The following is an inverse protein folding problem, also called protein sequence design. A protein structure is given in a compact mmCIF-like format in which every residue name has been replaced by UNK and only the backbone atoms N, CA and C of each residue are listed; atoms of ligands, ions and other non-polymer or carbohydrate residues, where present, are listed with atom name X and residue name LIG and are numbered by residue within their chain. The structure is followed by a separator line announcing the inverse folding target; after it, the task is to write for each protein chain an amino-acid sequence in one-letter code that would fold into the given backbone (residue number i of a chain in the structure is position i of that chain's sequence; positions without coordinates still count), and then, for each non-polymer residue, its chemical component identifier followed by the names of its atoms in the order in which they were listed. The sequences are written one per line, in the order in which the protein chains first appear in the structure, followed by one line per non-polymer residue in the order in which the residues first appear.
data_IF_639738685239
#
_entry.id   IF_639738685239
#
_cell.length_a   1.000
_cell.length_b   1.000
_cell.length_c   1.000
_cell.angle_alpha   90.00
_cell.angle_beta   90.00
_cell.angle_gamma   90.00
#
_symmetry.space_group_name_H-M   'P 1'
#
loop_
_entity.id
_entity.type
_entity.pdbx_description
1 polymer ?
#
# COMPACT_ATOMS: atom_id res chain seq x y z
N UNK A 1 48.30 41.10 -6.09
CA UNK A 1 47.52 40.38 -5.74
C UNK A 1 46.79 39.19 -6.24
N UNK A 2 47.29 38.06 -6.21
CA UNK A 2 47.56 36.87 -6.82
C UNK A 2 46.26 36.15 -6.71
N UNK A 3 45.04 36.14 -7.49
CA UNK A 3 44.00 34.86 -7.09
C UNK A 3 44.19 34.12 -7.87
N UNK A 4 45.39 32.85 -7.43
CA UNK A 4 45.35 31.68 -8.12
C UNK A 4 44.10 30.83 -7.51
N UNK A 5 43.63 30.63 -8.50
CA UNK A 5 42.37 29.81 -8.92
C UNK A 5 43.24 28.42 -9.07
N UNK A 6 42.79 27.87 -7.35
CA UNK A 6 43.23 26.72 -7.20
C UNK A 6 42.46 25.44 -8.32
N UNK A 7 42.92 24.67 -9.36
CA UNK A 7 42.17 24.19 -10.10
C UNK A 7 42.12 22.57 -9.27
N UNK A 8 41.08 22.62 -9.00
CA UNK A 8 40.73 20.96 -8.39
C UNK A 8 40.54 20.18 -9.87
N UNK A 9 41.74 19.48 -9.53
CA UNK A 9 41.83 17.73 -10.72
C UNK A 9 40.01 17.40 -10.57
N UNK A 10 39.87 17.11 -12.04
CA UNK A 10 38.87 16.57 -12.52
C UNK A 10 39.29 14.76 -11.70
N UNK A 11 37.96 14.64 -11.07
CA UNK A 11 37.60 12.90 -10.61
C UNK A 11 37.60 12.17 -11.57
N UNK A 12 38.96 11.51 -10.91
CA UNK A 12 39.06 10.21 -12.45
C UNK A 12 37.97 9.28 -12.29
N UNK A 13 38.16 8.97 -13.11
CA UNK A 13 36.78 7.88 -13.83
C UNK A 13 37.22 6.46 -13.21
N UNK A 14 36.02 5.98 -12.25
CA UNK A 14 36.64 4.52 -11.75
C UNK A 14 36.02 3.63 -12.89
N UNK A 15 37.36 2.48 -12.62
CA UNK A 15 37.39 1.07 -13.76
C UNK A 15 36.13 0.83 -13.36
N UNK A 16 35.11 0.94 -15.05
CA UNK A 16 34.11 -0.06 -13.94
C UNK A 16 33.71 -1.40 -13.92
N UNK A 17 35.31 -2.12 -13.91
CA UNK A 17 35.54 -3.58 -13.50
C UNK A 17 35.85 -3.92 -11.72
N UNK A 18 36.66 -2.42 -11.40
CA UNK A 18 37.19 -2.60 -10.89
C UNK A 18 35.91 -3.01 -9.13
N UNK A 19 36.34 -4.24 -8.50
CA UNK A 19 35.41 -4.98 -7.61
C UNK A 19 35.18 -3.86 -6.07
N UNK A 20 34.09 -3.67 -6.19
CA UNK A 20 34.13 -3.15 -4.94
C UNK A 20 34.75 -3.70 -3.65
N UNK A 21 35.35 -3.00 -2.59
CA UNK A 21 36.17 -4.15 -1.55
C UNK A 21 34.66 -3.99 -0.07
N UNK A 22 34.90 -5.24 0.60
CA UNK A 22 34.01 -5.35 1.68
C UNK A 22 34.54 -4.30 2.69
N UNK A 23 33.67 -3.54 3.12
CA UNK A 23 32.20 -3.63 3.64
C UNK A 23 31.21 -3.17 2.54
N UNK A 24 31.91 -2.72 1.72
CA UNK A 24 31.27 -1.51 1.28
C UNK A 24 30.64 -2.68 -0.18
N UNK A 25 30.38 -3.84 -0.39
CA UNK A 25 29.72 -4.42 -1.26
C UNK A 25 28.51 -4.91 -1.00
N UNK A 26 27.38 -3.59 -1.03
CA UNK A 26 26.13 -3.42 -0.87
C UNK A 26 25.25 -3.90 -1.93
N UNK A 27 23.93 -4.26 -1.82
CA UNK A 27 22.91 -4.31 -2.98
C UNK A 27 23.03 -3.21 -3.81
N UNK A 28 23.32 -3.07 -4.80
CA UNK A 28 23.46 -1.78 -5.53
C UNK A 28 21.79 -1.45 -5.88
N UNK A 29 21.91 -0.34 -6.62
CA UNK A 29 20.44 0.25 -7.36
C UNK A 29 19.52 -0.95 -7.87
N UNK A 30 20.84 -1.79 -8.67
CA UNK A 30 20.32 -2.70 -9.86
C UNK A 30 19.90 -3.95 -8.97
N UNK A 31 19.95 -4.04 -7.97
CA UNK A 31 19.60 -5.42 -7.31
C UNK A 31 18.63 -5.63 -6.26
N UNK A 32 18.03 -4.02 -6.16
CA UNK A 32 16.95 -4.03 -5.73
C UNK A 32 15.49 -4.33 -6.25
N UNK A 33 15.00 -5.27 -6.46
CA UNK A 33 13.38 -5.40 -7.26
C UNK A 33 12.42 -4.92 -6.29
N UNK A 34 11.72 -3.57 -6.89
CA UNK A 34 10.62 -3.33 -6.22
C UNK A 34 9.53 -4.39 -5.43
N UNK A 35 10.08 -5.58 -5.66
CA UNK A 35 9.05 -6.52 -4.77
C UNK A 35 9.76 -7.03 -3.84
N UNK A 36 11.54 -7.25 -3.60
CA UNK A 36 12.41 -7.41 -2.78
C UNK A 36 12.29 -6.33 -1.36
N UNK A 37 11.06 -6.95 -0.56
CA UNK A 37 11.28 -6.54 0.97
C UNK A 37 12.21 -6.59 1.20
N UNK A 38 13.03 -5.63 1.69
CA UNK A 38 14.35 -5.71 2.67
C UNK A 38 13.88 -6.27 3.79
N UNK A 39 14.30 -7.05 4.53
CA UNK A 39 14.11 -7.61 5.60
C UNK A 39 15.06 -7.04 6.74
N UNK A 40 14.11 -6.28 7.30
CA UNK A 40 14.64 -5.45 8.24
C UNK A 40 14.56 -6.00 9.54
N UNK A 41 16.17 -5.56 10.13
CA UNK A 41 16.24 -6.11 11.60
C UNK A 41 15.41 -5.39 12.86
N UNK A 42 15.17 -6.86 14.07
CA UNK A 42 14.22 -5.56 14.84
C UNK A 42 14.58 -4.26 15.55
N UNK A 43 15.85 -4.09 15.74
CA UNK A 43 16.29 -2.79 16.01
C UNK A 43 15.73 -1.64 14.28
N UNK A 44 15.98 -2.29 13.32
CA UNK A 44 15.54 -0.99 12.38
C UNK A 44 14.25 -0.49 12.53
N UNK A 45 12.98 -1.81 12.47
CA UNK A 45 12.06 -1.69 12.93
C UNK A 45 10.98 -1.07 14.00
N UNK A 46 12.04 -0.88 15.15
CA UNK A 46 11.76 0.27 15.98
C UNK A 46 11.80 1.47 15.56
N UNK A 47 12.84 1.91 14.59
CA UNK A 47 12.84 3.19 14.35
C UNK A 47 11.57 3.57 13.44
N UNK A 48 10.83 2.84 13.11
CA UNK A 48 9.66 2.99 12.14
C UNK A 48 7.98 3.04 12.81
N UNK A 49 7.42 3.99 12.20
CA UNK A 49 5.95 4.14 12.57
C UNK A 49 5.62 2.56 12.68
N UNK A 50 4.93 1.51 13.16
CA UNK A 50 4.25 0.84 13.09
C UNK A 50 3.06 0.84 12.04
N UNK A 51 2.52 1.96 12.10
CA UNK A 51 1.08 2.00 11.39
C UNK A 51 1.73 2.66 9.92
N UNK A 52 2.95 2.98 9.87
CA UNK A 52 3.47 3.69 8.32
C UNK A 52 4.25 2.85 7.74
N UNK A 53 5.47 1.91 8.74
CA UNK A 53 6.51 1.75 8.15
C UNK A 53 7.53 2.84 7.55
N UNK A 54 7.28 3.69 7.94
CA UNK A 54 8.72 5.22 7.51
C UNK A 54 9.09 5.25 8.66
N UNK A 55 9.93 5.95 8.48
CA UNK A 55 11.19 6.55 9.83
C UNK A 55 10.79 7.99 10.14
N UNK A 56 10.72 8.07 11.82
CA UNK A 56 9.35 8.83 12.37
C UNK A 56 10.93 10.22 12.95
N UNK A 57 11.45 11.09 11.91
CA UNK A 57 11.80 12.14 11.94
C UNK A 57 11.62 13.08 12.93
N UNK A 58 10.47 13.69 12.98
CA UNK A 58 9.34 14.06 14.21
C UNK A 58 8.14 13.83 14.45
N UNK A 59 7.99 13.44 15.75
CA UNK A 59 6.70 12.56 15.77
C UNK A 59 5.59 13.64 15.63
N UNK A 60 5.25 14.75 16.25
CA UNK A 60 3.97 15.83 15.59
C UNK A 60 3.76 15.59 14.63
N UNK A 61 4.55 16.01 13.74
CA UNK A 61 4.05 16.49 12.16
C UNK A 61 3.67 15.17 11.36
N UNK A 62 4.75 14.32 11.75
CA UNK A 62 4.15 12.80 11.46
C UNK A 62 2.60 12.32 11.48
N UNK A 63 2.55 12.24 12.90
CA UNK A 63 0.83 12.17 13.38
C UNK A 63 0.15 12.93 12.58
N UNK A 64 0.36 14.17 12.55
CA UNK A 64 -0.73 15.14 11.70
C UNK A 64 -0.91 14.73 10.43
N UNK A 65 -0.08 13.82 9.32
CA UNK A 65 0.54 13.55 8.34
C UNK A 65 -0.84 12.70 7.71
N UNK A 66 -1.13 13.07 6.43
CA UNK A 66 -1.87 12.51 5.62
C UNK A 66 -2.25 10.89 5.66
N UNK A 67 -0.62 10.43 5.34
CA UNK A 67 -0.50 8.71 5.10
C UNK A 67 -0.79 8.42 6.57
N UNK A 68 -0.60 9.04 7.29
CA UNK A 68 -0.91 8.52 9.18
C UNK A 68 -2.27 8.37 9.52
N UNK A 69 -2.82 9.21 9.20
CA UNK A 69 -4.31 9.55 9.32
C UNK A 69 -5.05 7.98 8.49
N UNK A 70 -4.83 8.56 7.15
CA UNK A 70 -5.35 7.33 6.45
C UNK A 70 -4.84 5.84 6.85
N UNK A 71 -3.72 5.25 7.33
CA UNK A 71 -3.58 4.01 8.36
C UNK A 71 -3.92 3.92 8.81
N UNK A 72 -4.37 5.03 10.13
CA UNK A 72 -5.16 4.88 11.50
C UNK A 72 -6.79 4.32 10.89
N UNK A 73 -7.03 5.00 9.76
CA UNK A 73 -8.38 4.92 9.69
C UNK A 73 -8.96 3.42 9.02
N UNK A 74 -7.77 3.18 7.90
CA UNK A 74 -7.43 1.37 7.56
C UNK A 74 -7.31 0.76 8.87
N UNK A 75 -6.45 1.07 9.49
CA UNK A 75 -6.53 -0.11 10.76
C UNK A 75 -7.67 -0.27 12.06
N UNK A 76 -8.44 0.79 11.80
CA UNK A 76 -9.59 0.82 12.57
C UNK A 76 -11.06 -0.06 11.66
N UNK A 77 -10.49 0.19 10.53
CA UNK A 77 -11.75 -0.40 9.60
C UNK A 77 -11.21 -2.12 9.51
N UNK A 78 -9.90 -2.23 9.26
CA UNK A 78 -9.57 -3.53 9.67
C UNK A 78 -9.65 -4.34 11.02
N UNK A 79 -10.11 -3.51 11.91
CA UNK A 79 -10.58 -4.05 13.62
C UNK A 79 -11.67 -4.25 13.52
N UNK A 80 -12.79 -3.54 12.67
CA UNK A 80 -14.47 -3.35 12.79
C UNK A 80 -14.32 -5.06 12.10
N UNK A 81 -13.63 -5.08 10.72
CA UNK A 81 -14.25 -6.31 9.69
C UNK A 81 -13.64 -7.97 10.66
N UNK A 82 -13.13 -7.69 11.92
CA UNK A 82 -12.08 -8.73 12.66
C UNK A 82 -13.06 -8.78 13.87
N UNK A 83 -14.30 -8.41 14.02
CA UNK A 83 -15.78 -8.23 14.85
C UNK A 83 -16.84 -8.53 14.47
N UNK A 84 -16.93 -8.57 13.13
CA UNK A 84 -17.83 -9.12 12.03
C UNK A 84 -18.28 -10.02 12.48
N UNK A 85 -17.42 -11.66 13.18
CA UNK A 85 -18.50 -12.57 13.38
C UNK A 85 -18.80 -12.30 14.80
N UNK A 86 -18.56 -11.31 15.61
CA UNK A 86 -19.39 -11.21 17.12
C UNK A 86 -20.85 -10.38 16.44
N UNK A 87 -21.14 -9.85 15.71
CA UNK A 87 -22.62 -8.90 15.24
C UNK A 87 -23.47 -9.78 14.88
N UNK A 88 -24.53 -9.66 15.93
CA UNK A 88 -26.05 -10.89 15.77
C UNK A 88 -26.43 -10.37 14.33
N UNK A 89 -27.30 -10.76 14.00
CA UNK A 89 -28.54 -10.76 12.83
C UNK A 89 -29.34 -9.83 13.31
N UNK A 90 -29.85 -9.31 14.29
CA UNK A 90 -30.92 -7.99 14.49
C UNK A 90 -29.84 -7.27 14.26
N UNK A 91 -28.59 -6.87 14.92
CA UNK A 91 -27.78 -5.73 14.85
C UNK A 91 -27.06 -5.38 12.90
N UNK A 92 -26.63 -6.45 12.49
CA UNK A 92 -26.90 -6.27 11.03
C UNK A 92 -28.24 -6.31 10.26
N UNK A 93 -29.06 -6.23 10.52
CA UNK A 93 -30.50 -6.14 9.90
C UNK A 93 -31.12 -4.45 10.37
N UNK A 94 -30.51 -3.83 11.64
CA UNK A 94 -31.12 -2.55 12.01
C UNK A 94 -29.86 -1.32 11.23
N UNK A 95 -28.56 -2.10 11.31
CA UNK A 95 -27.20 -1.17 10.15
C UNK A 95 -27.65 -1.45 8.88
N UNK A 96 -28.08 -2.26 8.06
CA UNK A 96 -28.46 -2.53 6.95
C UNK A 96 -29.76 -1.21 6.55
N UNK A 97 -30.95 -1.51 7.68
CA UNK A 97 -31.80 -0.72 7.43
C UNK A 97 -31.52 1.03 7.25
N UNK A 98 -30.56 1.34 8.29
CA UNK A 98 -30.14 2.65 8.46
C UNK A 98 -29.51 3.04 6.95
N UNK A 99 -28.38 1.90 6.56
CA UNK A 99 -27.54 2.35 4.99
C UNK A 99 -28.40 2.58 3.94
N UNK A 100 -29.20 1.77 4.20
CA UNK A 100 -30.70 1.74 3.10
C UNK A 100 -31.41 3.03 3.06
N UNK A 101 -31.64 3.40 4.23
CA UNK A 101 -32.33 4.94 4.07
C UNK A 101 -31.54 6.28 4.02
N UNK A 102 -30.44 6.26 4.40
CA UNK A 102 -29.67 7.41 4.23
C UNK A 102 -28.32 7.39 3.52
N UNK A 103 -28.05 6.20 3.14
CA UNK A 103 -26.68 5.87 1.87
C UNK A 103 -27.08 4.89 1.19
N UNK A 104 -27.80 4.93 0.21
CA UNK A 104 -28.54 3.75 -0.27
C UNK A 104 -27.05 3.61 -1.50
N UNK A 105 -26.42 4.69 -2.00
CA UNK A 105 -25.28 4.19 -2.82
C UNK A 105 -24.36 3.66 -2.59
N UNK A 106 -24.17 3.53 -0.87
CA UNK A 106 -22.96 2.50 -0.51
C UNK A 106 -23.37 1.15 -0.77
N UNK A 107 -24.57 0.67 -1.02
CA UNK A 107 -24.73 -0.59 -1.36
C UNK A 107 -24.77 -1.59 -2.85
N UNK A 108 -24.21 -2.59 -2.75
CA UNK A 108 -23.70 -3.06 -4.23
C UNK A 108 -25.26 -3.01 -4.84
N UNK A 109 -25.23 -2.73 -6.04
CA UNK A 109 -25.98 -2.65 -7.67
C UNK A 109 -26.45 -3.95 -7.24
N UNK A 110 -28.10 -4.06 -7.60
CA UNK A 110 -28.69 -5.34 -7.92
C UNK A 110 -28.18 -6.06 -8.74
N UNK A 111 -27.96 -7.47 -8.46
CA UNK A 111 -26.90 -8.13 -9.28
C UNK A 111 -28.05 -8.75 -10.23
N UNK A 112 -28.13 -8.16 -11.61
CA UNK A 112 -29.00 -8.62 -12.34
C UNK A 112 -29.19 -9.98 -12.86
N UNK A 113 -29.56 -10.94 -12.51
CA UNK A 113 -29.61 -12.43 -12.91
C UNK A 113 -29.87 -12.29 -14.58
N UNK A 114 -28.77 -12.43 -15.61
CA UNK A 114 -29.41 -12.90 -16.62
C UNK A 114 -29.73 -13.79 -16.95
N UNK A 115 -31.40 -13.74 -17.37
CA UNK A 115 -32.33 -14.54 -17.11
C UNK A 115 -31.98 -15.12 -19.02
N UNK A 116 -30.91 -16.04 -19.17
CA UNK A 116 -31.29 -16.53 -20.29
C UNK A 116 -32.46 -17.56 -20.92
N UNK A 117 -33.05 -16.39 -21.70
CA UNK A 117 -34.39 -17.13 -22.54
C UNK A 117 -33.65 -18.09 -23.60
N UNK A 118 -33.05 -19.18 -23.49
CA UNK A 118 -32.85 -20.32 -24.55
C UNK A 118 -34.23 -20.19 -25.54
N UNK A 119 -34.29 -19.44 -27.05
CA UNK A 119 -35.54 -19.96 -27.38
C UNK A 119 -34.74 -21.07 -28.02
N UNK A 120 -35.55 -22.56 -28.23
CA UNK A 120 -35.81 -23.32 -29.12
C UNK A 120 -36.40 -22.84 -30.17
N UNK A 121 -35.19 -22.59 -31.56
CA UNK A 121 -35.72 -22.83 -32.58
C UNK A 121 -35.90 -24.35 -33.18
N UNK A 122 -37.34 -24.43 -33.12
CA UNK A 122 -37.72 -25.88 -34.06
C UNK A 122 -37.57 -25.24 -35.56
N UNK A 123 -36.87 -25.76 -36.27
CA UNK A 123 -36.50 -26.22 -37.61
C UNK A 123 -37.95 -27.31 -37.71
N UNK A 124 -39.18 -26.84 -38.46
CA UNK A 124 -39.76 -27.89 -39.45
C UNK A 124 -39.26 -28.24 -40.65
N UNK A 125 -38.82 -29.54 -41.39
CA UNK A 125 -38.78 -29.76 -42.24
C UNK A 125 -39.65 -30.45 -43.31
N UNK A 126 -39.68 -29.78 -44.74
CA UNK A 126 -40.85 -30.36 -45.10
C UNK A 126 -40.52 -31.82 -46.07
#
# INVERSE_FOLDING_TARGET
MDTGSKVQPRPLTPDPLAEVPEPFRGPTLTDHHPYNLVQLHEEERQLLCPLCGVPTIYSVTHRGGTLHRAQESAAVARGAILRLPTIDEQSLQRTLAVVKHFRPALLPPPRQRMSQSTSKTTMNRF
#
